data_IF_887218487986
#
_entry.id   IF_887218487986
#
_cell.length_a   1.000
_cell.length_b   1.000
_cell.length_c   1.000
_cell.angle_alpha   90.00
_cell.angle_beta   90.00
_cell.angle_gamma   90.00
#
_symmetry.space_group_name_H-M   'P 1'
#
loop_
_entity.id
_entity.type
_entity.pdbx_description
1 polymer ?
#
# COMPACT_ATOMS: atom_id res chain seq x y z
N UNK A 1 6.67 11.83 -17.65
CA UNK A 1 7.66 11.12 -18.00
C UNK A 1 8.11 10.15 -15.99
N UNK A 2 7.99 10.57 -15.31
CA UNK A 2 8.55 10.35 -13.70
C UNK A 2 7.27 9.71 -13.05
N UNK A 3 6.02 10.06 -13.26
CA UNK A 3 5.06 9.54 -12.90
C UNK A 3 4.99 8.26 -12.80
N UNK A 4 5.33 7.88 -13.70
CA UNK A 4 5.41 6.12 -14.01
C UNK A 4 6.25 5.20 -13.63
N UNK A 5 7.21 5.62 -12.95
CA UNK A 5 8.70 4.97 -12.61
C UNK A 5 8.12 5.20 -11.20
N UNK A 6 7.05 5.94 -10.21
CA UNK A 6 7.21 5.47 -9.38
C UNK A 6 5.93 4.76 -8.90
N UNK A 7 5.15 5.16 -9.34
CA UNK A 7 3.83 3.53 -9.60
C UNK A 7 3.95 2.26 -9.95
N UNK A 8 5.72 1.79 -11.02
CA UNK A 8 5.82 0.80 -10.92
C UNK A 8 6.75 0.45 -9.73
N UNK A 9 7.06 1.33 -9.03
CA UNK A 9 8.30 0.72 -7.89
C UNK A 9 6.92 1.18 -6.65
N UNK A 10 5.79 1.50 -6.51
CA UNK A 10 5.00 1.19 -5.95
C UNK A 10 4.42 -0.25 -6.17
N UNK A 11 4.21 -0.83 -6.99
CA UNK A 11 3.84 -2.16 -7.64
C UNK A 11 4.55 -3.13 -7.21
N UNK A 12 6.30 -2.90 -7.37
CA UNK A 12 7.24 -3.88 -7.21
C UNK A 12 7.03 -3.87 -5.55
N UNK A 13 6.77 -2.70 -4.85
CA UNK A 13 6.92 -3.11 -3.55
C UNK A 13 5.84 -3.88 -2.94
N UNK A 14 4.49 -3.65 -3.08
CA UNK A 14 3.41 -4.41 -3.19
C UNK A 14 3.22 -5.85 -3.28
N UNK A 15 4.30 -6.58 -4.39
CA UNK A 15 4.11 -8.01 -4.96
C UNK A 15 5.90 -8.47 -4.03
N UNK A 16 6.46 -7.59 -3.54
CA UNK A 16 7.78 -8.37 -2.64
C UNK A 16 7.54 -8.63 -1.41
N UNK A 17 6.37 -7.65 -1.00
CA UNK A 17 5.70 -7.83 0.13
C UNK A 17 5.07 -9.60 0.11
N UNK A 18 5.37 -10.46 -0.96
CA UNK A 18 4.80 -11.49 -0.47
C UNK A 18 6.36 -12.21 0.04
N UNK A 19 7.23 -12.10 0.25
CA UNK A 19 8.37 -12.73 0.24
C UNK A 19 9.29 -12.49 1.50
N UNK A 20 8.77 -10.82 1.91
CA UNK A 20 9.33 -10.46 3.45
C UNK A 20 9.02 -10.19 4.83
N UNK A 21 9.70 -10.31 6.06
CA UNK A 21 8.82 -10.11 7.39
C UNK A 21 8.25 -8.74 7.25
N UNK A 22 7.02 -9.32 7.97
CA UNK A 22 5.98 -8.65 8.34
C UNK A 22 6.06 -6.96 8.80
N UNK A 23 7.23 -6.61 9.21
CA UNK A 23 7.96 -5.68 9.84
C UNK A 23 7.96 -4.48 8.39
N UNK A 24 9.06 -5.58 7.30
CA UNK A 24 9.47 -4.59 5.78
C UNK A 24 7.64 -4.23 5.23
N UNK A 25 6.89 -5.16 5.31
CA UNK A 25 5.52 -5.12 4.79
C UNK A 25 4.90 -3.73 5.10
N UNK A 26 5.17 -3.73 6.63
CA UNK A 26 4.62 -2.56 7.14
C UNK A 26 5.20 -1.04 7.22
N UNK A 27 6.84 -1.33 7.34
CA UNK A 27 7.32 0.03 6.72
C UNK A 27 7.01 0.27 5.12
N UNK A 28 7.12 -0.19 4.19
CA UNK A 28 6.32 -0.47 3.11
C UNK A 28 5.78 0.55 3.00
N UNK A 29 4.35 -0.43 3.83
CA UNK A 29 2.84 0.52 3.53
C UNK A 29 2.57 1.85 3.90
N UNK A 30 3.67 2.14 5.10
CA UNK A 30 3.70 3.07 6.02
C UNK A 30 4.43 4.44 4.82
N UNK A 31 5.67 3.84 3.88
CA UNK A 31 5.70 4.97 2.88
C UNK A 31 4.57 4.77 1.65
N UNK A 32 3.56 4.37 1.89
CA UNK A 32 2.40 4.39 0.88
C UNK A 32 1.71 5.48 1.31
N UNK A 33 1.43 4.91 2.72
CA UNK A 33 0.04 6.17 3.30
C UNK A 33 0.79 7.82 3.51
N UNK A 34 2.57 7.80 3.53
CA UNK A 34 2.78 9.04 3.84
C UNK A 34 2.89 9.63 2.09
N UNK A 35 3.05 8.90 1.25
CA UNK A 35 2.92 9.55 -0.32
C UNK A 35 1.37 9.86 -0.56
N UNK A 36 0.58 8.78 -0.39
CA UNK A 36 -0.48 9.43 -0.10
C UNK A 36 -1.51 10.30 0.67
N UNK A 37 -0.89 10.73 1.68
CA UNK A 37 -1.29 11.82 2.30
C UNK A 37 -0.31 13.24 1.75
N UNK A 38 0.64 12.98 1.21
CA UNK A 38 1.24 14.34 0.09
C UNK A 38 0.27 14.43 -1.01
N UNK A 39 0.08 13.57 -1.73
CA UNK A 39 -1.07 13.72 -2.80
C UNK A 39 -2.29 14.18 -2.47
N UNK A 40 -3.09 14.38 -1.23
CA UNK A 40 -4.36 15.29 -1.02
C UNK A 40 -5.15 14.08 -1.26
N UNK A 41 -4.65 12.52 -0.44
CA UNK A 41 -5.74 11.46 -0.66
C UNK A 41 -5.90 10.93 0.55
N UNK A 42 -6.84 11.66 1.47
CA UNK A 42 -6.79 11.13 2.91
C UNK A 42 -7.58 9.57 3.34
N UNK A 43 -8.68 9.65 2.03
CA UNK A 43 -9.28 8.69 2.48
C UNK A 43 -8.75 7.36 1.63
N UNK A 44 -7.62 7.07 1.00
CA UNK A 44 -6.43 6.22 0.61
C UNK A 44 -5.97 6.25 1.97
N UNK A 45 -5.17 7.21 2.42
CA UNK A 45 -3.98 7.19 3.47
C UNK A 45 -4.84 6.19 4.90
N UNK A 46 -6.31 6.84 4.15
CA UNK A 46 -7.12 5.93 6.28
C UNK A 46 -6.97 4.32 5.74
N UNK A 47 -7.41 4.06 4.18
CA UNK A 47 -7.14 2.65 3.67
C UNK A 47 -5.79 1.67 3.74
N UNK A 48 -4.86 2.69 3.91
CA UNK A 48 -3.80 1.73 3.94
C UNK A 48 -3.43 1.68 5.70
N UNK A 49 -3.90 2.62 6.09
CA UNK A 49 -3.62 2.44 7.59
C UNK A 49 -4.44 1.41 8.08
N UNK A 50 -5.67 1.30 7.88
CA UNK A 50 -6.56 -0.06 8.24
C UNK A 50 -5.56 -1.29 7.35
N UNK A 51 -5.10 -1.24 6.91
CA UNK A 51 -4.71 -2.42 5.73
C UNK A 51 -2.95 -2.66 6.75
N UNK A 52 -2.54 -2.14 7.20
CA UNK A 52 -1.37 -2.10 8.32
C UNK A 52 -1.70 -2.44 9.75
N UNK A 53 -2.77 -2.03 10.37
CA UNK A 53 -3.67 -2.84 11.38
C UNK A 53 -4.20 -4.02 11.22
N UNK A 54 -4.62 -4.52 10.45
CA UNK A 54 -4.71 -5.99 9.62
C UNK A 54 -3.79 -6.50 9.56
N UNK A 55 -2.62 -6.17 9.04
CA UNK A 55 -1.67 -7.22 8.92
C UNK A 55 -1.06 -6.96 10.53
N UNK A 56 -0.39 -6.19 11.29
CA UNK A 56 0.13 -6.25 12.47
C UNK A 56 -0.82 -7.32 13.26
N UNK A 57 -2.58 -7.04 12.90
CA UNK A 57 -3.20 -8.03 13.91
C UNK A 57 -2.86 -9.64 13.62
N UNK A 58 -1.56 -9.75 12.70
CA UNK A 58 -1.78 -11.28 11.61
C UNK A 58 -3.04 -11.83 10.82
N UNK A 59 -4.26 -10.63 10.49
CA UNK A 59 -5.50 -11.04 9.76
C UNK A 59 -4.97 -10.97 8.81
N UNK A 60 -4.29 -12.01 7.60
CA UNK A 60 -3.89 -12.12 6.32
C UNK A 60 -5.13 -11.79 5.49
N UNK A 61 -6.24 -11.95 5.60
CA UNK A 61 -7.23 -12.09 4.56
C UNK A 61 -7.46 -10.84 4.72
N UNK A 62 -8.32 -10.12 5.82
CA UNK A 62 -7.93 -8.61 5.77
C UNK A 62 -6.86 -7.88 5.19
N UNK A 63 -5.75 -7.86 5.36
CA UNK A 63 -4.65 -7.38 4.26
C UNK A 63 -4.18 -7.63 3.14
N UNK A 64 -4.74 -9.09 2.74
CA UNK A 64 -4.86 -8.75 1.44
C UNK A 64 -5.92 -8.00 0.52
N UNK A 65 -7.03 -8.29 1.30
CA UNK A 65 -8.13 -7.61 0.66
C UNK A 65 -8.00 -6.07 0.81
N UNK A 66 -7.42 -5.27 1.48
CA UNK A 66 -7.14 -4.12 1.98
C UNK A 66 -5.81 -3.33 0.62
N UNK A 67 -5.04 -4.29 0.40
CA UNK A 67 -4.27 -4.27 -0.68
C UNK A 67 -4.65 -4.76 -1.89
N UNK A 68 -5.52 -5.15 -2.41
CA UNK A 68 -6.66 -5.49 -3.76
C UNK A 68 -7.61 -4.20 -4.03
N UNK A 69 -7.70 -3.72 -2.85
CA UNK A 69 -8.27 -2.44 -2.85
C UNK A 69 -7.46 -0.92 -3.35
N UNK A 70 -6.69 -1.31 -2.54
CA UNK A 70 -5.16 -0.29 -2.82
C UNK A 70 -4.97 -0.14 -4.15
N UNK A 71 -4.49 -1.25 -5.12
CA UNK A 71 -3.80 -1.55 -6.01
C UNK A 71 -4.83 -0.88 -7.67
N UNK A 72 -6.73 -1.65 -7.11
CA UNK A 72 -7.29 -0.99 -7.82
C UNK A 72 -7.71 0.57 -7.61
N UNK A 73 -7.41 1.17 -6.56
CA UNK A 73 -7.99 2.59 -6.46
C UNK A 73 -6.64 3.21 -7.33
N UNK A 74 -5.52 2.92 -6.97
CA UNK A 74 -4.53 3.93 -7.45
C UNK A 74 -3.74 2.86 -8.94
N UNK A 75 -4.47 2.17 -9.48
CA UNK A 75 -4.66 1.88 -10.92
C UNK A 75 -5.51 2.58 -11.57
N UNK A 76 -6.24 3.61 -10.94
CA UNK A 76 -7.39 4.07 -11.62
C UNK A 76 -6.96 5.59 -11.74
N UNK A 77 -5.89 5.94 -11.29
CA UNK A 77 -5.27 7.19 -11.02
C UNK A 77 -4.16 7.14 -12.11
N UNK A 78 -3.74 6.30 -13.22
CA UNK A 78 -2.76 6.01 -14.03
C UNK A 78 -3.28 7.29 -15.21
#
# INVERSE_FOLDING_TARGET
MMATSRVDQLLATLNATEVGSLESIAEKMRQVQDDLAALDQAELAAAADATVAALRRGDVAEFKRGRAFLQSKIGHLR
#
